data_IF_444301189693
#
_entry.id   IF_444301189693
#
_cell.length_a   1.000
_cell.length_b   1.000
_cell.length_c   1.000
_cell.angle_alpha   90.00
_cell.angle_beta   90.00
_cell.angle_gamma   90.00
#
_symmetry.space_group_name_H-M   'P 1'
#
loop_
_entity.id
_entity.type
_entity.pdbx_description
1 polymer ?
#
# COMPACT_ATOMS: atom_id res chain seq x y z
N UNK A 1 -10.02 -8.21 -25.33
CA UNK A 1 -9.70 -7.22 -24.70
C UNK A 1 -9.05 -7.83 -23.55
N UNK A 2 -7.55 -7.94 -23.17
CA UNK A 2 -6.92 -8.84 -22.42
C UNK A 2 -6.82 -8.12 -21.30
N UNK A 3 -8.18 -8.67 -20.25
CA UNK A 3 -7.93 -8.60 -18.75
C UNK A 3 -6.70 -8.69 -17.62
N UNK A 4 -5.79 -7.34 -18.14
CA UNK A 4 -4.62 -7.17 -17.65
C UNK A 4 -5.33 -6.97 -16.31
N UNK A 5 -4.44 -8.24 -15.17
CA UNK A 5 -4.56 -7.83 -14.05
C UNK A 5 -3.75 -6.54 -13.38
N UNK A 6 -4.22 -6.17 -12.94
CA UNK A 6 -3.72 -4.93 -12.55
C UNK A 6 -2.91 -5.03 -11.17
N UNK A 7 -1.82 -5.23 -11.65
CA UNK A 7 -0.33 -6.27 -10.53
C UNK A 7 0.05 -4.84 -9.88
N UNK A 8 0.13 -4.76 -8.15
CA UNK A 8 0.79 -3.39 -7.20
C UNK A 8 1.89 -4.77 -6.53
N UNK A 9 2.94 -3.86 -6.84
CA UNK A 9 4.06 -3.95 -6.01
C UNK A 9 4.56 -2.97 -5.19
N UNK A 10 3.95 -3.13 -3.43
CA UNK A 10 4.36 -2.57 -2.40
C UNK A 10 5.70 -3.14 -1.49
N UNK A 11 6.65 -1.87 -2.21
CA UNK A 11 7.51 -2.08 -0.78
C UNK A 11 7.68 -0.78 0.52
N UNK A 12 7.73 -2.08 1.15
CA UNK A 12 7.63 -1.16 3.17
C UNK A 12 8.16 -1.17 3.97
N UNK A 13 8.99 -0.34 4.30
CA UNK A 13 9.70 -0.15 5.60
C UNK A 13 9.61 0.97 6.85
N UNK A 14 9.29 -0.47 7.71
CA UNK A 14 8.79 0.17 9.05
C UNK A 14 10.17 0.58 10.04
N UNK A 15 9.60 2.00 10.42
CA UNK A 15 10.77 2.52 10.94
C UNK A 15 10.53 2.66 12.70
N UNK A 16 11.30 3.37 13.02
CA UNK A 16 11.32 3.68 14.61
C UNK A 16 9.45 5.03 14.82
N UNK A 17 9.66 5.73 13.61
CA UNK A 17 8.50 6.86 13.90
C UNK A 17 7.40 7.12 12.79
N UNK A 18 8.06 6.06 12.09
CA UNK A 18 6.70 5.91 10.70
C UNK A 18 7.21 4.97 9.78
N UNK A 19 6.17 4.01 9.69
CA UNK A 19 6.23 3.19 8.36
C UNK A 19 5.85 4.09 7.04
N UNK A 20 7.18 3.41 6.10
CA UNK A 20 6.49 3.68 4.63
C UNK A 20 6.44 3.40 3.48
N UNK A 21 5.62 3.43 2.92
CA UNK A 21 5.29 2.63 1.72
C UNK A 21 5.42 3.38 0.12
N UNK A 22 5.82 2.28 -0.61
CA UNK A 22 5.88 2.70 -1.97
C UNK A 22 5.30 1.87 -2.91
N UNK A 23 4.43 1.91 -3.48
CA UNK A 23 3.71 1.24 -4.53
C UNK A 23 3.62 1.78 -6.04
N UNK A 24 4.21 0.77 -7.07
CA UNK A 24 4.20 0.69 -8.17
C UNK A 24 3.56 -0.67 -9.04
N UNK A 25 2.71 0.08 -10.27
CA UNK A 25 2.18 -0.02 -11.13
C UNK A 25 3.12 -0.23 -12.28
N UNK A 26 2.44 -1.45 -13.29
CA UNK A 26 2.87 -1.62 -14.05
C UNK A 26 3.16 -1.04 -15.32
N UNK A 27 2.21 0.34 -15.48
CA UNK A 27 2.33 1.04 -16.27
C UNK A 27 3.32 1.99 -16.12
N UNK A 28 4.44 1.93 -14.87
CA UNK A 28 5.14 2.68 -14.31
C UNK A 28 4.98 4.21 -13.35
N UNK A 29 3.24 3.99 -13.32
CA UNK A 29 3.18 4.93 -11.75
C UNK A 29 3.40 4.22 -10.25
N UNK A 30 3.54 5.63 -9.89
CA UNK A 30 3.72 4.78 -8.60
C UNK A 30 3.24 6.36 -7.57
N UNK A 31 2.58 5.48 -6.23
CA UNK A 31 2.11 6.44 -5.03
C UNK A 31 3.27 6.04 -3.88
N UNK A 32 3.10 7.18 -2.83
CA UNK A 32 3.98 7.10 -1.54
C UNK A 32 2.85 7.18 -0.73
N UNK A 33 2.92 6.21 0.21
CA UNK A 33 2.17 7.17 2.02
C UNK A 33 2.73 6.49 2.78
N UNK A 34 2.78 7.57 4.27
CA UNK A 34 3.36 7.12 5.56
C UNK A 34 2.44 6.96 6.66
N UNK A 35 2.84 6.19 7.62
CA UNK A 35 1.98 5.68 8.54
C UNK A 35 2.37 5.73 9.90
N UNK A 36 2.07 6.34 10.66
CA UNK A 36 3.14 6.50 12.29
C UNK A 36 3.04 5.16 12.46
N UNK A 37 4.43 4.89 13.28
CA UNK A 37 4.37 3.03 13.24
C UNK A 37 4.20 2.79 14.67
N UNK A 38 2.91 1.79 14.85
CA UNK A 38 2.10 1.51 15.57
C UNK A 38 2.75 0.25 16.63
N UNK A 39 4.13 0.54 17.21
CA UNK A 39 4.72 -0.19 17.94
C UNK A 39 4.23 -1.29 18.85
N UNK A 40 3.57 -1.50 19.30
CA UNK A 40 2.30 -2.36 20.24
C UNK A 40 1.74 -3.30 19.11
N UNK A 41 1.11 -3.02 17.84
CA UNK A 41 0.96 -3.77 16.59
C UNK A 41 1.19 -3.42 15.14
N UNK A 42 2.48 -4.03 14.49
CA UNK A 42 2.96 -3.57 13.38
C UNK A 42 1.71 -3.76 12.19
N UNK A 43 1.01 -4.54 12.28
CA UNK A 43 -0.22 -4.92 11.51
C UNK A 43 -1.50 -3.61 11.22
N UNK A 44 -1.41 -3.43 12.18
CA UNK A 44 -2.20 -1.78 12.55
C UNK A 44 -1.78 -0.90 11.30
N UNK A 45 -0.32 -0.57 11.56
CA UNK A 45 0.29 0.12 10.62
C UNK A 45 0.56 -0.12 8.88
N UNK A 46 0.58 -1.78 8.99
CA UNK A 46 0.87 -1.77 7.53
C UNK A 46 -0.81 -1.90 7.00
N UNK A 47 -2.23 -2.39 8.12
CA UNK A 47 -3.72 -2.44 7.14
C UNK A 47 -3.67 -0.59 6.81
N UNK A 48 -3.56 0.34 7.77
CA UNK A 48 -3.49 1.49 7.36
C UNK A 48 -3.01 1.75 6.33
N UNK A 49 -1.30 1.92 5.90
CA UNK A 49 -0.91 2.28 4.84
C UNK A 49 -1.47 1.09 3.38
N UNK A 50 -1.67 -0.08 3.36
CA UNK A 50 -2.64 -0.65 2.60
C UNK A 50 -3.85 0.28 2.24
N UNK A 51 -4.72 0.29 3.08
CA UNK A 51 -5.94 1.01 2.87
C UNK A 51 -5.89 2.36 2.04
N UNK A 52 -4.50 3.28 2.81
CA UNK A 52 -4.42 4.83 2.22
C UNK A 52 -4.09 4.23 0.27
N UNK A 53 -3.40 3.44 0.47
CA UNK A 53 -2.58 2.94 -1.10
C UNK A 53 -3.81 2.41 -2.05
N UNK A 54 -4.85 1.84 -1.28
CA UNK A 54 -6.42 1.56 -2.13
C UNK A 54 -6.92 2.89 -2.79
N UNK A 55 -7.17 3.03 -1.71
CA UNK A 55 -7.92 4.60 -1.96
C UNK A 55 -7.03 5.71 -2.62
N UNK A 56 -6.13 5.93 -2.51
CA UNK A 56 -5.68 6.68 -3.56
C UNK A 56 -5.47 6.04 -5.03
N UNK A 57 -5.53 4.62 -5.23
CA UNK A 57 -6.10 3.33 -6.50
C UNK A 57 -7.28 3.78 -7.16
N UNK A 58 -8.21 4.33 -6.09
CA UNK A 58 -9.98 4.41 -6.17
C UNK A 58 -10.31 2.97 -5.81
N UNK A 59 -10.06 2.02 -5.02
CA UNK A 59 -10.10 0.49 -4.82
C UNK A 59 -10.45 0.33 -3.48
N UNK A 60 -11.82 -0.48 -3.29
CA UNK A 60 -11.63 -1.08 -1.93
C UNK A 60 -10.27 -1.69 -1.62
N UNK A 61 -9.89 -1.92 -0.32
CA UNK A 61 -8.84 -2.42 0.18
C UNK A 61 -8.74 -4.11 -0.19
N UNK A 62 -10.02 -4.64 -0.17
CA UNK A 62 -10.33 -6.16 -0.25
C UNK A 62 -9.47 -6.46 -1.62
N UNK A 63 -9.84 -5.39 -2.80
CA UNK A 63 -9.51 -5.46 -4.21
C UNK A 63 -8.01 -5.32 -4.59
N UNK A 64 -7.53 -4.77 -3.74
CA UNK A 64 -6.44 -4.09 -3.49
C UNK A 64 -5.06 -5.05 -3.43
N UNK A 65 -5.60 -6.26 -2.18
CA UNK A 65 -5.00 -7.15 -1.80
C UNK A 65 -5.58 -8.62 -2.23
N UNK A 66 -6.29 -8.81 -3.39
CA UNK A 66 -6.40 -9.82 -4.41
C UNK A 66 -5.44 -10.43 -4.75
#
# INVERSE_FOLDING_TARGET
MTNTIDNYTVGIDVGGTFTDFYCSHNDGQSQTCKTPTTHYDLSVGFMKGMSLLARQNGQAVADFLS
#
